data_IF_832550138186
#
_entry.id   IF_832550138186
#
_cell.length_a   1.000
_cell.length_b   1.000
_cell.length_c   1.000
_cell.angle_alpha   90.00
_cell.angle_beta   90.00
_cell.angle_gamma   90.00
#
_symmetry.space_group_name_H-M   'P 1'
#
loop_
_entity.id
_entity.type
_entity.pdbx_description
1 polymer ?
#
# COMPACT_ATOMS: atom_id res chain seq x y z
N UNK A 1 0.05 -2.57 -12.14
CA UNK A 1 -1.27 -2.32 -10.85
C UNK A 1 -2.05 -1.50 -11.28
N UNK A 2 -1.44 0.24 -11.15
CA UNK A 2 -1.68 1.49 -10.86
C UNK A 2 -2.88 1.58 -12.05
N UNK A 3 -2.37 1.51 -13.40
CA UNK A 3 -3.07 1.65 -14.36
C UNK A 3 -4.31 1.00 -14.09
N UNK A 4 -4.83 0.05 -12.83
CA UNK A 4 -5.93 -0.10 -13.29
C UNK A 4 -6.72 -0.23 -11.79
N UNK A 5 -5.73 0.97 -11.02
CA UNK A 5 -6.46 1.05 -9.97
C UNK A 5 -8.87 1.87 -9.91
N UNK A 6 -8.76 2.15 -10.78
CA UNK A 6 -9.96 2.59 -11.03
C UNK A 6 -10.53 1.48 -11.11
N UNK A 7 -10.41 1.09 -11.97
CA UNK A 7 -11.47 -0.50 -12.25
C UNK A 7 -10.98 -1.11 -11.51
N UNK A 8 -10.38 -1.64 -10.35
CA UNK A 8 -10.42 -2.20 -8.92
C UNK A 8 -11.15 -2.04 -8.10
N UNK A 9 -11.31 -0.58 -8.18
CA UNK A 9 -12.34 0.12 -7.07
C UNK A 9 -13.69 0.00 -7.74
N UNK A 10 -13.75 0.71 -9.20
CA UNK A 10 -15.15 0.56 -9.71
C UNK A 10 -15.88 -1.02 -9.15
N UNK A 11 -15.28 -2.02 -9.73
CA UNK A 11 -15.72 -3.41 -9.81
C UNK A 11 -16.14 -4.23 -8.69
N UNK A 12 -15.63 -3.28 -7.28
CA UNK A 12 -15.55 -3.90 -5.81
C UNK A 12 -17.50 -4.08 -5.73
N UNK A 13 -18.10 -3.07 -6.36
CA UNK A 13 -19.65 -3.42 -6.52
C UNK A 13 -20.00 -4.41 -7.14
N UNK A 14 -19.74 -4.98 -7.63
CA UNK A 14 -19.96 -6.46 -8.78
C UNK A 14 -19.66 -7.34 -7.52
N UNK A 15 -18.67 -7.41 -6.54
CA UNK A 15 -18.45 -8.27 -5.36
C UNK A 15 -19.49 -8.50 -3.81
N UNK A 16 -21.07 -8.08 -4.67
CA UNK A 16 -21.65 -8.49 -3.53
C UNK A 16 -21.67 -9.86 -2.91
N UNK A 17 -21.43 -10.84 -2.96
CA UNK A 17 -21.43 -12.18 -2.21
C UNK A 17 -20.21 -12.24 -1.59
N UNK A 18 -18.54 -11.06 -1.52
CA UNK A 18 -17.45 -11.43 -0.99
C UNK A 18 -17.97 -10.47 1.06
N UNK A 19 -17.52 -10.90 1.41
CA UNK A 19 -17.28 -10.23 2.98
C UNK A 19 -17.20 -9.00 2.86
N UNK A 20 -17.75 -8.01 3.59
CA UNK A 20 -17.48 -6.44 3.13
C UNK A 20 -16.61 -5.86 3.73
N UNK A 21 -15.85 -6.77 4.91
CA UNK A 21 -14.48 -6.08 5.40
C UNK A 21 -13.55 -6.49 4.79
N UNK A 22 -13.49 -7.19 3.62
CA UNK A 22 -12.71 -7.68 2.43
C UNK A 22 -12.87 -6.43 1.36
N UNK A 23 -13.90 -5.89 1.27
CA UNK A 23 -13.88 -5.31 0.20
C UNK A 23 -13.40 -3.77 0.66
N UNK A 24 -13.90 -3.83 2.38
CA UNK A 24 -13.18 -2.50 2.75
C UNK A 24 -12.11 -2.39 2.78
N UNK A 25 -11.40 -3.36 2.97
CA UNK A 25 -9.89 -3.54 3.02
C UNK A 25 -9.41 -2.83 1.83
N UNK A 26 -10.14 -3.39 0.84
CA UNK A 26 -9.49 -3.23 -0.69
C UNK A 26 -9.53 -1.70 -0.94
N UNK A 27 -10.86 -1.47 -0.77
CA UNK A 27 -11.27 -0.24 -1.21
C UNK A 27 -10.27 0.97 -0.81
N UNK A 28 -9.51 0.25 0.76
CA UNK A 28 -8.97 1.54 2.00
C UNK A 28 -7.27 1.03 1.51
N UNK A 29 -7.40 -0.03 0.84
CA UNK A 29 -5.86 -0.16 0.27
C UNK A 29 -5.79 0.79 -0.91
N UNK A 30 -6.58 0.65 -2.05
CA UNK A 30 -6.82 1.39 -2.94
C UNK A 30 -6.45 2.99 -3.17
N UNK A 31 -7.36 2.96 -1.98
CA UNK A 31 -7.29 4.44 -1.86
C UNK A 31 -7.21 5.90 -2.66
N UNK A 32 -8.31 6.11 -3.42
CA UNK A 32 -8.77 7.12 -4.13
C UNK A 32 -8.95 8.25 -3.23
N UNK A 33 -7.87 9.53 -3.74
CA UNK A 33 -8.46 10.71 -2.85
C UNK A 33 -8.16 11.49 -4.49
N UNK A 34 -9.38 12.77 -3.97
CA UNK A 34 -9.75 13.59 -4.82
C UNK A 34 -9.13 15.19 -4.01
N UNK A 35 -8.20 15.57 -4.48
CA UNK A 35 -7.71 17.09 -4.41
C UNK A 35 -7.03 17.61 -5.34
N UNK A 36 -6.46 18.63 -4.72
CA UNK A 36 -5.69 19.75 -5.97
C UNK A 36 -4.14 19.68 -5.77
N UNK A 37 -3.34 19.38 -6.86
CA UNK A 37 -2.13 19.58 -6.92
C UNK A 37 -1.92 21.14 -6.71
N UNK A 38 -1.42 21.63 -6.37
CA UNK A 38 -1.22 23.49 -6.21
C UNK A 38 0.23 23.68 -6.05
N UNK A 39 0.99 24.65 -7.08
CA UNK A 39 2.11 24.87 -7.49
C UNK A 39 2.76 26.46 -6.63
N UNK A 40 3.58 25.89 -5.52
CA UNK A 40 4.26 26.75 -5.05
C UNK A 40 5.47 27.16 -5.66
N UNK A 41 5.53 28.33 -6.00
CA UNK A 41 6.94 29.00 -7.04
C UNK A 41 8.12 29.48 -5.95
N UNK A 42 8.94 28.59 -6.00
CA UNK A 42 10.51 29.34 -5.28
C UNK A 42 10.69 30.17 -5.38
N UNK A 43 11.10 31.37 -4.44
CA UNK A 43 11.50 32.41 -4.64
C UNK A 43 13.21 32.56 -5.03
N UNK A 44 13.20 32.93 -6.15
CA UNK A 44 14.85 33.09 -7.01
C UNK A 44 15.40 31.89 -7.78
N UNK A 45 14.31 31.39 -7.71
CA UNK A 45 14.66 30.13 -8.92
C UNK A 45 13.25 29.97 -9.73
N UNK A 46 13.40 29.39 -10.99
CA UNK A 46 12.54 28.60 -11.75
C UNK A 46 12.05 27.59 -11.08
N UNK A 47 12.08 27.10 -10.42
CA UNK A 47 12.05 25.88 -9.60
C UNK A 47 10.37 26.06 -8.98
N UNK A 48 9.47 24.73 -9.32
CA UNK A 48 7.93 24.60 -8.27
C UNK A 48 7.83 23.72 -7.91
N UNK A 49 7.42 23.83 -6.77
CA UNK A 49 6.90 22.59 -5.86
C UNK A 49 5.33 22.41 -5.65
N UNK A 50 5.25 21.15 -6.36
CA UNK A 50 3.91 20.92 -6.66
C UNK A 50 3.48 19.98 -5.01
N UNK A 51 2.59 20.20 -4.28
CA UNK A 51 1.93 19.91 -3.16
C UNK A 51 0.32 19.21 -3.89
N UNK A 52 0.11 17.94 -3.28
CA UNK A 52 -1.10 17.21 -3.14
C UNK A 52 -1.41 17.42 -2.25
N UNK A 53 -2.86 18.21 -2.06
CA UNK A 53 -4.07 18.11 -0.86
C UNK A 53 -5.28 17.43 -1.54
N UNK A 54 -5.63 17.33 -0.08
CA UNK A 54 -7.06 16.57 -0.31
C UNK A 54 -8.03 18.02 1.20
N UNK A 55 -7.68 19.02 1.32
CA UNK A 55 -7.58 20.40 2.33
C UNK A 55 -7.47 21.39 1.48
N UNK A 56 -7.82 21.80 0.28
CA UNK A 56 -7.82 23.24 -0.20
C UNK A 56 -8.37 24.15 0.78
N UNK A 57 -9.56 23.76 1.09
CA UNK A 57 -10.23 24.76 1.88
C UNK A 57 -9.11 25.58 3.13
N UNK A 58 -8.26 24.87 3.13
CA UNK A 58 -6.72 25.74 4.46
C UNK A 58 -5.91 26.11 3.68
N UNK A 59 -5.49 26.07 1.96
CA UNK A 59 -4.61 26.93 1.32
C UNK A 59 -4.47 28.06 2.14
N UNK A 60 -5.35 29.06 2.71
CA UNK A 60 -4.86 30.38 3.11
C UNK A 60 -3.98 30.08 4.48
N UNK A 61 -3.74 29.42 5.45
CA UNK A 61 -3.74 29.19 6.41
C UNK A 61 -2.37 28.22 6.04
N UNK A 62 -1.51 27.69 4.89
CA UNK A 62 -0.55 27.53 4.56
C UNK A 62 0.43 28.64 5.42
N UNK A 63 1.50 28.49 6.16
CA UNK A 63 2.65 28.95 6.36
C UNK A 63 3.94 28.43 6.28
N UNK A 64 4.46 27.37 5.57
CA UNK A 64 5.29 26.80 4.82
C UNK A 64 4.96 25.62 4.58
N UNK A 65 5.92 25.18 4.02
CA UNK A 65 6.11 23.78 2.92
C UNK A 65 6.98 23.20 3.39
N UNK A 66 6.64 21.60 3.39
CA UNK A 66 7.39 20.48 3.61
C UNK A 66 7.84 19.47 2.32
N UNK A 67 9.05 19.00 2.68
CA UNK A 67 9.39 18.31 1.16
C UNK A 67 10.12 16.95 2.09
N UNK A 68 9.78 16.16 1.40
CA UNK A 68 10.02 14.12 1.90
C UNK A 68 11.86 14.68 1.92
N UNK A 69 12.66 14.33 2.73
CA UNK A 69 14.36 14.30 2.68
C UNK A 69 14.57 13.52 1.33
N UNK A 70 14.06 12.75 1.08
CA UNK A 70 14.23 12.49 -0.69
C UNK A 70 13.79 12.98 -2.09
N UNK A 71 13.19 14.12 -1.72
CA UNK A 71 12.67 14.32 -2.66
C UNK A 71 13.30 14.98 -3.63
N UNK A 72 13.60 14.76 -4.96
CA UNK A 72 14.53 15.87 -5.91
C UNK A 72 14.98 16.89 -5.47
N UNK A 73 14.20 17.61 -5.17
CA UNK A 73 14.52 19.26 -5.31
C UNK A 73 15.58 19.41 -4.20
N UNK A 74 15.37 18.32 -3.08
CA UNK A 74 16.17 18.78 -2.05
C UNK A 74 17.65 18.93 -2.62
N UNK A 75 18.30 18.34 -3.03
CA UNK A 75 19.76 18.34 -3.32
C UNK A 75 19.89 19.62 -4.24
N UNK A 76 19.19 19.70 -4.89
CA UNK A 76 19.42 21.07 -6.01
C UNK A 76 19.10 22.54 -5.37
N UNK A 77 18.23 22.31 -4.39
CA UNK A 77 18.03 23.90 -3.56
C UNK A 77 18.82 23.75 -2.70
N UNK A 78 19.69 22.66 -1.73
CA UNK A 78 20.93 23.47 -0.98
C UNK A 78 22.25 23.01 -1.36
N UNK A 79 22.20 22.89 -2.85
CA UNK A 79 23.85 22.79 -3.26
C UNK A 79 24.50 24.31 -3.23
N UNK A 80 25.64 24.19 -2.60
CA UNK A 80 26.36 25.57 -2.68
C UNK A 80 26.02 26.39 -1.69
N UNK A 81 24.76 25.99 -1.10
CA UNK A 81 24.25 26.81 0.37
C UNK A 81 25.29 26.41 1.65
N UNK A 82 24.74 27.62 2.56
CA UNK A 82 25.34 27.06 4.24
C UNK A 82 24.69 25.64 4.19
N UNK A 83 23.59 25.83 4.07
CA UNK A 83 22.52 24.26 4.72
C UNK A 83 22.74 23.26 4.12
N UNK A 84 23.75 23.21 3.10
CA UNK A 84 24.05 21.56 2.04
C UNK A 84 24.98 20.28 3.51
N UNK A 85 25.85 20.88 4.04
CA UNK A 85 26.22 19.79 5.07
C UNK A 85 25.05 19.25 6.13
N UNK A 86 24.55 20.00 6.48
CA UNK A 86 23.23 20.04 7.53
C UNK A 86 22.15 19.12 6.61
N UNK A 87 21.69 19.65 6.06
CA UNK A 87 20.30 18.83 5.37
C UNK A 87 20.92 17.53 4.69
N UNK A 88 22.12 17.46 4.04
CA UNK A 88 22.52 15.82 3.39
C UNK A 88 22.66 15.04 4.29
N UNK A 89 23.25 15.17 5.94
CA UNK A 89 23.08 14.65 7.02
C UNK A 89 21.73 14.27 7.44
N UNK A 90 21.03 14.90 7.38
CA UNK A 90 19.63 14.87 8.10
C UNK A 90 18.67 13.69 7.13
N UNK A 91 18.99 13.89 5.48
CA UNK A 91 18.06 13.29 4.62
C UNK A 91 18.93 11.56 4.47
N UNK A 92 20.15 11.55 5.23
CA UNK A 92 20.94 10.20 5.05
C UNK A 92 20.49 9.76 6.79
N UNK A 93 20.70 10.10 7.93
CA UNK A 93 19.85 10.04 9.20
C UNK A 93 18.31 8.96 8.79
N UNK A 94 17.51 10.06 7.73
CA UNK A 94 16.10 9.77 7.52
C UNK A 94 15.92 8.62 6.81
N UNK A 95 17.07 8.15 5.97
CA UNK A 95 17.16 7.09 4.73
C UNK A 95 17.27 5.54 5.82
N UNK A 96 18.11 5.94 6.74
CA UNK A 96 18.19 4.46 7.66
C UNK A 96 16.75 4.30 8.48
N UNK A 97 15.97 5.42 8.76
CA UNK A 97 14.34 5.13 9.27
C UNK A 97 13.84 4.20 8.67
N UNK A 98 12.74 3.12 9.61
CA UNK A 98 11.82 2.57 8.65
C UNK A 98 10.56 3.29 8.12
N UNK A 99 9.77 2.88 7.29
CA UNK A 99 9.13 3.99 7.11
C UNK A 99 7.48 3.74 8.04
N UNK A 100 7.94 2.65 8.69
CA UNK A 100 7.05 2.94 9.66
C UNK A 100 7.59 3.52 11.11
N UNK A 101 8.41 3.56 11.45
CA UNK A 101 9.13 4.52 12.60
C UNK A 101 8.68 5.93 12.25
N UNK A 102 8.68 6.27 10.72
CA UNK A 102 8.81 7.61 10.61
C UNK A 102 6.96 7.93 10.52
N UNK A 103 5.93 7.09 10.26
CA UNK A 103 4.94 7.52 10.31
C UNK A 103 3.79 6.80 11.65
N UNK A 104 4.69 6.62 12.76
CA UNK A 104 4.55 6.21 14.20
C UNK A 104 4.32 7.83 15.01
N UNK A 105 3.47 7.69 15.78
CA UNK A 105 2.58 8.84 16.30
C UNK A 105 3.29 9.17 17.41
N UNK A 106 4.30 8.46 18.27
CA UNK A 106 5.04 8.41 19.23
C UNK A 106 6.38 9.53 19.42
N UNK A 107 7.00 9.13 18.22
CA UNK A 107 8.05 10.14 17.91
C UNK A 107 7.91 11.86 17.37
N UNK A 108 8.40 12.67 18.46
CA UNK A 108 8.41 13.75 17.81
C UNK A 108 8.81 14.10 16.39
N UNK A 109 8.70 15.04 15.54
CA UNK A 109 8.76 15.24 14.23
C UNK A 109 9.70 15.79 13.67
N UNK A 110 11.03 15.19 13.42
CA UNK A 110 12.00 16.00 13.44
C UNK A 110 12.04 16.73 11.96
N UNK A 111 12.59 18.06 11.57
CA UNK A 111 12.72 18.52 10.47
C UNK A 111 14.10 19.69 10.16
N UNK A 112 14.27 20.20 9.17
CA UNK A 112 15.31 21.01 8.89
C UNK A 112 14.97 22.11 7.64
N UNK A 113 15.44 23.59 7.91
CA UNK A 113 14.86 24.30 7.00
C UNK A 113 15.81 24.07 6.16
N UNK A 114 15.44 24.28 4.65
CA UNK A 114 16.67 24.97 3.55
C UNK A 114 16.92 25.64 2.94
N UNK A 115 16.85 26.52 4.19
CA UNK A 115 17.35 28.42 3.82
C UNK A 115 16.12 28.93 2.72
N UNK A 116 15.36 27.95 1.85
CA UNK A 116 14.87 28.96 0.65
C UNK A 116 13.07 29.14 1.27
N UNK A 117 12.28 30.26 0.53
CA UNK A 117 11.37 30.47 0.22
C UNK A 117 10.40 30.14 -0.74
N UNK A 118 9.18 29.90 -0.30
CA UNK A 118 8.56 29.40 -1.84
C UNK A 118 6.86 30.08 -1.60
N UNK A 119 6.75 30.42 -2.79
CA UNK A 119 5.04 31.68 -2.80
C UNK A 119 4.07 31.00 -2.46
N UNK A 120 3.10 31.22 -1.32
CA UNK A 120 1.82 30.87 -1.41
C UNK A 120 0.96 31.53 -2.75
N UNK A 121 0.56 30.16 -3.45
CA UNK A 121 -0.13 31.29 -5.13
C UNK A 121 -1.59 31.77 -4.61
N UNK A 122 -2.23 31.39 -3.61
CA UNK A 122 -3.93 32.72 -2.55
C UNK A 122 -3.40 33.78 -2.09
N UNK A 123 -2.16 33.96 -1.88
CA UNK A 123 -2.12 35.24 -1.32
C UNK A 123 -0.42 36.02 -1.72
N UNK A 124 0.38 35.53 -1.81
CA UNK A 124 1.80 36.07 -2.22
C UNK A 124 2.69 35.89 -1.40
N UNK A 125 2.40 35.38 0.06
CA UNK A 125 3.28 35.44 0.82
C UNK A 125 4.66 34.49 0.63
N UNK A 126 5.56 34.59 1.03
CA UNK A 126 6.87 34.27 0.89
C UNK A 126 6.80 33.37 2.12
N UNK A 127 6.41 31.83 2.05
CA UNK A 127 6.75 31.12 3.37
C UNK A 127 8.11 30.20 3.32
N UNK A 128 8.60 29.51 4.33
CA UNK A 128 9.84 28.47 4.45
C UNK A 128 9.63 27.54 3.86
N UNK A 129 10.64 26.72 3.37
CA UNK A 129 10.66 25.35 3.00
C UNK A 129 11.64 24.26 3.87
N UNK A 130 10.69 23.12 4.18
CA UNK A 130 11.50 22.77 5.38
C UNK A 130 11.62 21.00 4.56
N UNK A 131 12.29 19.91 4.92
CA UNK A 131 12.50 18.97 4.89
C UNK A 131 11.77 18.76 6.36
N UNK A 132 11.31 17.39 6.28
CA UNK A 132 10.78 16.64 7.90
C UNK A 132 10.45 15.19 7.24
N UNK A 133 11.20 14.59 8.52
CA UNK A 133 11.13 12.80 8.46
C UNK A 133 9.44 12.04 8.39
N UNK A 134 8.67 13.32 8.63
CA UNK A 134 6.77 12.44 8.29
C UNK A 134 6.44 12.53 6.91
N UNK A 135 7.21 13.18 5.72
CA UNK A 135 6.95 13.66 4.76
C UNK A 135 7.13 11.75 4.06
N UNK A 136 6.96 11.46 2.97
CA UNK A 136 7.09 10.61 2.76
C UNK A 136 7.04 10.89 1.11
N UNK A 137 8.05 10.16 0.20
CA UNK A 137 7.89 10.47 -1.11
C UNK A 137 6.91 9.88 -1.75
N UNK A 138 6.97 9.04 -1.29
CA UNK A 138 5.56 7.99 -1.99
C UNK A 138 4.54 8.20 -2.04
N UNK A 139 3.77 9.24 -1.39
CA UNK A 139 2.74 9.61 -0.77
C UNK A 139 2.27 11.14 -1.74
N UNK A 140 1.35 11.41 -2.36
CA UNK A 140 1.35 12.64 -3.68
C UNK A 140 2.59 12.69 -4.19
N UNK A 141 3.01 14.11 -4.08
CA UNK A 141 3.88 14.24 -4.97
C UNK A 141 5.37 14.54 -4.35
N UNK A 142 5.34 13.67 -2.94
CA UNK A 142 6.92 14.11 -2.14
C UNK A 142 6.58 15.17 -1.36
N UNK A 143 5.54 16.11 -1.43
CA UNK A 143 5.81 17.44 -0.47
C UNK A 143 4.40 17.72 0.25
N UNK A 144 4.21 18.27 1.13
CA UNK A 144 3.05 19.21 1.88
C UNK A 144 3.07 20.37 2.16
N UNK A 145 1.92 21.04 1.80
CA UNK A 145 1.52 22.58 2.57
C UNK A 145 1.39 22.58 4.06
N UNK A 146 1.44 22.99 5.10
CA UNK A 146 1.62 22.86 6.39
C UNK A 146 1.16 24.11 6.90
N UNK A 147 -0.24 23.85 7.11
CA UNK A 147 -1.39 24.26 8.31
C UNK A 147 -1.78 24.07 9.72
N UNK A 148 -0.78 24.69 10.47
CA UNK A 148 -0.82 24.06 11.98
C UNK A 148 -1.86 24.56 13.00
N UNK A 149 -2.66 25.25 12.38
CA UNK A 149 -4.24 25.25 13.13
C UNK A 149 -5.19 24.41 12.56
N UNK A 150 -5.20 23.42 11.67
CA UNK A 150 -5.81 22.89 11.18
C UNK A 150 -5.36 21.03 10.61
N UNK A 151 -3.73 20.74 11.31
CA UNK A 151 -3.63 19.74 11.39
C UNK A 151 -2.58 19.51 12.13
N UNK A 152 -2.80 18.93 13.48
CA UNK A 152 -2.29 18.21 14.30
C UNK A 152 -0.41 18.04 14.73
N UNK A 153 -0.08 17.32 13.11
CA UNK A 153 1.76 17.02 12.80
C UNK A 153 2.02 18.48 12.76
N UNK A 154 1.46 19.15 12.04
CA UNK A 154 1.60 20.39 11.60
C UNK A 154 1.63 21.65 12.56
N UNK A 155 0.53 21.02 13.59
CA UNK A 155 0.80 22.12 14.77
C UNK A 155 1.87 21.89 15.95
N UNK A 156 2.01 21.10 16.04
CA UNK A 156 3.05 20.14 16.75
C UNK A 156 4.95 20.73 15.92
N UNK A 157 4.72 20.51 14.86
CA UNK A 157 6.19 21.05 14.14
C UNK A 157 6.16 22.58 13.99
N UNK A 158 5.08 23.40 13.83
CA UNK A 158 5.51 24.96 14.05
C UNK A 158 5.61 25.32 15.36
N UNK A 159 4.82 24.78 16.51
CA UNK A 159 5.04 25.11 17.82
C UNK A 159 6.88 24.86 17.92
N UNK A 160 7.10 23.71 17.47
CA UNK A 160 9.15 23.51 17.81
C UNK A 160 9.50 23.87 17.16
N UNK A 161 9.86 25.09 15.83
CA UNK A 161 10.18 25.83 15.48
C UNK A 161 10.15 26.95 15.01
N UNK A 162 8.73 27.10 16.17
CA UNK A 162 8.28 28.86 16.38
C UNK A 162 7.83 29.63 14.90
N UNK A 163 7.13 28.55 13.96
CA UNK A 163 6.52 28.73 13.16
C UNK A 163 5.14 29.77 13.30
N UNK A 164 5.11 30.62 11.90
CA UNK A 164 3.20 31.37 12.08
C UNK A 164 2.48 30.38 12.14
N UNK A 165 1.46 30.79 12.76
CA UNK A 165 -0.06 30.25 12.62
C UNK A 165 -0.76 31.15 11.79
N UNK A 166 -1.72 30.47 11.21
CA UNK A 166 -3.18 31.29 10.67
C UNK A 166 -4.45 30.45 11.17
N UNK A 167 -4.93 30.69 11.70
CA UNK A 167 -6.80 30.30 12.23
C UNK A 167 -7.50 30.75 10.35
N UNK A 168 -8.13 29.50 9.50
CA UNK A 168 -8.49 29.82 8.46
C UNK A 168 -9.83 28.84 8.74
N UNK A 169 -10.20 28.06 9.51
CA UNK A 169 -11.56 27.38 9.92
C UNK A 169 -11.60 27.40 11.15
N UNK A 170 -12.80 28.11 11.54
CA UNK A 170 -13.57 28.68 12.78
C UNK A 170 -14.68 28.19 13.27
N UNK A 171 -15.00 27.43 14.45
CA UNK A 171 -16.53 26.70 15.30
C UNK A 171 -17.45 28.01 14.66
N UNK A 172 -18.83 27.51 13.91
CA UNK A 172 -19.46 28.27 13.49
C UNK A 172 -20.27 29.06 14.32
N UNK A 173 -20.47 28.39 16.28
CA UNK A 173 -20.97 29.32 17.20
C UNK A 173 -19.96 29.93 18.08
N UNK A 174 -18.66 29.25 18.20
CA UNK A 174 -17.80 29.67 19.32
C UNK A 174 -16.06 30.17 18.64
N UNK A 175 -15.91 31.61 18.11
CA UNK A 175 -14.71 31.75 17.71
C UNK A 175 -13.83 31.45 18.94
N UNK A 176 -12.38 30.40 18.02
CA UNK A 176 -11.20 30.63 19.42
C UNK A 176 -10.09 31.49 18.44
N UNK A 177 -9.03 31.84 19.81
CA UNK A 177 -8.04 32.94 19.26
C UNK A 177 -6.67 31.92 19.16
N UNK A 178 -5.96 32.03 18.81
CA UNK A 178 -4.94 31.91 18.29
C UNK A 178 -3.83 30.94 19.84
N UNK A 179 -3.69 32.25 20.32
CA UNK A 179 -3.29 32.08 21.91
C UNK A 179 -4.08 30.91 22.85
N UNK A 180 -4.91 31.03 22.27
CA UNK A 180 -5.63 29.90 23.46
C UNK A 180 -5.68 28.33 22.12
N UNK A 181 -5.11 28.47 21.62
CA UNK A 181 -5.18 27.12 21.35
C UNK A 181 -3.67 25.60 21.53
N UNK A 182 -3.93 24.51 22.07
CA UNK A 182 -3.63 23.59 22.61
C UNK A 182 -3.46 22.42 21.89
N UNK A 183 -4.32 22.56 20.66
CA UNK A 183 -4.08 21.85 19.65
C UNK A 183 -4.57 21.94 18.50
N UNK A 184 -4.50 21.52 17.37
CA UNK A 184 -5.13 21.72 15.43
C UNK A 184 -6.96 21.53 16.09
N UNK A 185 -6.98 22.60 15.45
CA UNK A 185 -9.06 22.59 15.05
C UNK A 185 -8.94 21.79 13.66
N UNK A 186 -9.43 20.66 13.76
CA UNK A 186 -9.19 19.58 12.39
C UNK A 186 -10.87 18.85 12.06
N UNK A 187 -11.95 19.85 13.12
CA UNK A 187 -13.46 19.57 12.68
C UNK A 187 -14.23 20.39 11.60
N UNK A 188 -15.45 20.43 11.09
CA UNK A 188 -16.35 20.65 10.82
C UNK A 188 -16.36 22.29 10.62
N UNK A 189 -16.12 23.52 9.89
CA UNK A 189 -16.56 24.69 10.60
C UNK A 189 -16.44 25.46 9.60
N UNK A 190 -16.64 27.08 9.78
CA UNK A 190 -16.96 27.89 8.36
C UNK A 190 -15.56 28.83 8.37
N UNK A 191 -14.87 28.96 6.97
CA UNK A 191 -13.71 30.00 6.52
C UNK A 191 -13.75 31.00 7.45
N UNK A 192 -12.97 31.69 7.34
CA UNK A 192 -11.98 33.03 7.86
C UNK A 192 -10.69 32.99 7.45
N UNK A 193 -10.09 34.26 7.34
CA UNK A 193 -8.88 34.94 6.72
C UNK A 193 -9.01 34.09 5.40
N UNK A 194 -10.14 33.84 4.53
CA UNK A 194 -9.53 33.28 3.10
C UNK A 194 -10.54 33.86 1.94
N UNK A 195 -10.56 34.94 2.59
CA UNK A 195 -10.95 36.29 1.82
C UNK A 195 -12.36 36.11 1.01
N UNK A 196 -12.38 35.62 -0.46
CA UNK A 196 -14.25 35.83 -0.98
C UNK A 196 -14.60 34.16 -0.64
N UNK A 197 -13.79 33.46 0.29
CA UNK A 197 -14.29 31.82 0.85
C UNK A 197 -15.05 32.39 2.54
N UNK A 198 -14.52 33.50 3.05
CA UNK A 198 -14.93 33.65 4.32
C UNK A 198 -16.52 33.60 4.43
N UNK A 199 -16.87 32.63 5.66
CA UNK A 199 -18.28 32.73 5.91
C UNK A 199 -18.64 30.89 5.46
N UNK A 200 -17.99 30.58 4.24
CA UNK A 200 -18.44 29.00 3.92
C UNK A 200 -18.01 28.33 4.97
N UNK A 201 -19.31 27.44 4.86
CA UNK A 201 -18.78 26.20 5.49
C UNK A 201 -17.34 25.27 4.53
N UNK A 202 -16.09 25.00 5.75
CA UNK A 202 -15.77 23.92 5.06
C UNK A 202 -15.68 22.97 4.02
N UNK A 203 -16.34 22.44 4.24
CA UNK A 203 -16.89 20.96 3.36
C UNK A 203 -17.53 21.55 1.72
N UNK A 204 -18.12 22.43 2.12
CA UNK A 204 -18.42 23.17 0.53
C UNK A 204 -17.60 24.45 -0.14
N UNK A 205 -16.72 24.62 1.02
CA UNK A 205 -15.29 25.69 0.17
C UNK A 205 -14.48 24.56 -0.33
N UNK A 206 -14.18 23.42 -0.47
CA UNK A 206 -13.03 22.49 -0.60
C UNK A 206 -13.63 22.43 -1.89
N UNK A 207 -14.73 22.07 -2.32
CA UNK A 207 -14.82 22.34 -4.05
C UNK A 207 -15.26 23.61 -4.40
N UNK A 208 -15.24 24.58 -3.92
CA UNK A 208 -15.32 26.15 -4.38
C UNK A 208 -14.07 26.67 -4.84
N UNK A 209 -13.13 26.19 -3.71
CA UNK A 209 -11.82 26.67 -3.79
C UNK A 209 -10.45 26.00 -4.66
N UNK A 210 -11.05 24.51 -4.93
CA UNK A 210 -10.46 23.45 -5.38
C UNK A 210 -10.48 24.04 -7.46
N UNK A 211 -11.86 24.29 -7.61
CA UNK A 211 -12.49 25.07 -8.88
C UNK A 211 -11.76 26.60 -9.14
N UNK A 212 -11.69 27.30 -8.53
CA UNK A 212 -11.07 28.71 -8.68
C UNK A 212 -9.75 28.78 -8.60
N UNK A 213 -9.17 27.79 -7.98
CA UNK A 213 -7.46 27.86 -8.46
C UNK A 213 -7.32 26.86 -9.90
N UNK A 214 -7.84 25.98 -10.38
CA UNK A 214 -7.76 25.83 -11.64
C UNK A 214 -8.12 26.73 -12.72
N UNK A 215 -9.27 27.58 -12.73
CA UNK A 215 -9.33 28.55 -13.26
C UNK A 215 -8.19 29.71 -13.23
N UNK A 216 -7.48 30.08 -11.86
CA UNK A 216 -6.74 31.05 -12.17
C UNK A 216 -4.85 30.26 -11.61
N UNK A 217 -5.14 28.94 -12.79
CA UNK A 217 -3.66 28.14 -13.06
C UNK A 217 -3.14 28.27 -11.66
N UNK A 218 -3.42 28.45 -10.39
CA UNK A 218 -2.85 28.20 -9.26
C UNK A 218 -2.35 26.83 -9.18
N UNK A 219 -3.33 26.14 -9.78
CA UNK A 219 -3.04 24.34 -9.22
C UNK A 219 -4.12 23.66 -10.56
N UNK A 220 -4.18 22.35 -9.96
CA UNK A 220 -5.16 21.48 -11.13
C UNK A 220 -5.84 20.63 -10.05
N UNK A 221 -7.57 20.50 -10.14
CA UNK A 221 -7.53 19.20 -9.44
C UNK A 221 -7.40 17.88 -10.37
N UNK A 222 -7.55 17.09 -9.38
CA UNK A 222 -6.29 15.47 -9.25
C UNK A 222 -6.77 14.79 -8.37
N UNK A 223 -6.80 13.66 -8.73
CA UNK A 223 -6.80 12.40 -7.89
C UNK A 223 -5.79 11.35 -7.54
N UNK A 224 -5.13 11.03 -7.14
CA UNK A 224 -4.48 10.67 -6.58
C UNK A 224 -4.71 8.92 -5.62
N UNK A 225 -4.00 8.33 -5.85
CA UNK A 225 -4.29 6.91 -5.72
C UNK A 225 -3.18 6.05 -4.13
N UNK A 226 -3.27 5.74 -3.30
CA UNK A 226 -2.52 4.84 -2.41
C UNK A 226 -1.72 3.50 -2.72
N UNK A 227 -2.92 2.88 -3.63
CA UNK A 227 -2.25 1.91 -4.54
C UNK A 227 -0.70 2.57 -5.13
N UNK A 228 0.18 1.06 -5.18
CA UNK A 228 1.03 1.62 -5.77
C UNK A 228 1.79 0.27 -6.84
N UNK A 229 2.48 0.66 -7.90
CA UNK A 229 2.93 -0.71 -8.49
C UNK A 229 3.97 -1.55 -7.83
N UNK A 230 3.53 -2.81 -8.07
CA UNK A 230 3.89 -4.17 -7.41
C UNK A 230 4.82 -4.81 -7.70
N UNK A 231 6.23 -4.46 -6.81
CA UNK A 231 7.74 -4.84 -7.76
C UNK A 231 7.48 -6.11 -7.21
N UNK A 232 7.75 -6.83 -8.63
CA UNK A 232 7.83 -8.20 -8.31
C UNK A 232 9.24 -8.87 -8.36
N UNK A 233 10.35 -7.96 -8.30
CA UNK A 233 11.95 -8.65 -8.26
C UNK A 233 11.82 -9.24 -7.17
N UNK A 234 12.58 -10.43 -6.60
CA UNK A 234 13.09 -10.81 -5.90
C UNK A 234 14.26 -11.24 -5.90
N UNK A 235 15.32 -11.03 -4.53
CA UNK A 235 16.89 -11.58 -4.90
C UNK A 235 16.39 -12.96 -3.84
N UNK A 236 16.22 -13.65 -4.59
CA UNK A 236 16.68 -15.38 -4.07
C UNK A 236 16.59 -16.29 -5.09
N UNK A 237 16.95 -17.40 -4.73
CA UNK A 237 17.11 -18.14 -5.77
C UNK A 237 15.63 -19.05 -6.45
N UNK A 238 14.57 -19.58 -5.62
CA UNK A 238 13.65 -19.48 -5.70
C UNK A 238 12.58 -18.52 -6.37
N UNK A 239 11.68 -19.29 -7.54
CA UNK A 239 10.42 -18.24 -8.07
C UNK A 239 10.71 -18.62 -9.86
N UNK A 240 9.57 -18.03 -10.05
CA UNK A 240 10.00 -17.78 -11.81
C UNK A 240 11.13 -16.82 -12.19
N UNK A 241 12.36 -17.07 -12.62
CA UNK A 241 12.83 -16.26 -13.29
C UNK A 241 12.46 -15.01 -13.96
N UNK A 242 12.88 -14.17 -13.96
CA UNK A 242 12.45 -12.54 -14.92
C UNK A 242 12.86 -12.96 -16.27
N UNK A 243 12.23 -13.10 -17.32
CA UNK A 243 13.03 -13.68 -18.65
C UNK A 243 13.44 -12.33 -19.37
N UNK A 244 14.53 -11.45 -18.56
CA UNK A 244 15.14 -10.40 -19.46
C UNK A 244 16.66 -10.33 -19.28
N UNK A 245 17.28 -9.92 -20.37
CA UNK A 245 18.73 -9.83 -20.37
C UNK A 245 19.19 -8.16 -20.76
N UNK A 246 20.03 -8.37 -20.33
CA UNK A 246 20.44 -6.37 -19.78
C UNK A 246 21.98 -6.47 -21.29
N UNK A 247 21.69 -5.43 -22.19
CA UNK A 247 23.13 -5.48 -23.05
C UNK A 247 23.16 -4.09 -23.22
N UNK A 248 24.26 -3.72 -23.23
CA UNK A 248 24.88 -2.24 -22.99
C UNK A 248 24.62 -1.41 -24.49
N UNK A 249 24.19 -2.16 -25.65
CA UNK A 249 24.18 -1.45 -26.71
C UNK A 249 22.64 -1.57 -26.94
N UNK A 250 21.89 -2.35 -26.18
CA UNK A 250 19.99 -2.48 -27.01
C UNK A 250 19.15 -2.29 -25.76
N UNK A 251 19.52 -2.17 -24.75
CA UNK A 251 19.37 -1.80 -23.57
C UNK A 251 18.86 -3.61 -23.05
N UNK A 252 17.42 -3.22 -22.58
CA UNK A 252 16.34 -4.44 -21.60
C UNK A 252 16.37 -4.72 -22.93
N UNK A 253 16.31 -6.11 -22.98
CA UNK A 253 15.49 -7.24 -24.17
C UNK A 253 15.24 -8.72 -23.75
N UNK A 254 13.44 -9.06 -23.89
CA UNK A 254 13.58 -9.91 -23.01
C UNK A 254 13.63 -11.12 -24.09
N UNK A 255 13.92 -12.28 -23.69
CA UNK A 255 14.28 -13.44 -24.06
C UNK A 255 13.30 -13.80 -24.80
N UNK A 256 14.04 -14.74 -25.74
CA UNK A 256 13.13 -15.14 -27.13
C UNK A 256 12.13 -16.06 -27.10
N UNK A 257 11.52 -16.37 -27.25
CA UNK A 257 9.70 -17.19 -26.99
C UNK A 257 10.32 -18.46 -26.95
N UNK A 258 11.08 -18.99 -27.80
CA UNK A 258 11.91 -20.20 -28.30
C UNK A 258 12.87 -20.67 -27.15
N UNK A 259 13.19 -19.86 -26.40
CA UNK A 259 14.27 -20.05 -24.97
C UNK A 259 13.33 -20.04 -23.78
N UNK A 260 12.03 -19.96 -23.49
CA UNK A 260 11.51 -20.16 -22.35
C UNK A 260 11.33 -21.90 -22.35
N UNK A 261 10.50 -21.97 -21.17
CA UNK A 261 10.94 -21.33 -19.78
C UNK A 261 12.53 -21.04 -19.49
N UNK A 262 12.99 -20.24 -18.78
CA UNK A 262 14.07 -19.97 -18.19
C UNK A 262 14.61 -20.82 -17.15
N UNK A 263 15.19 -21.75 -17.18
CA UNK A 263 16.01 -22.43 -16.19
C UNK A 263 16.52 -22.20 -14.84
N UNK A 264 16.27 -22.35 -14.19
CA UNK A 264 16.99 -22.25 -12.66
C UNK A 264 18.53 -23.26 -12.85
N UNK A 265 19.52 -22.79 -12.47
CA UNK A 265 20.68 -23.87 -12.25
C UNK A 265 20.56 -24.87 -10.98
N UNK A 266 20.63 -26.00 -11.44
CA UNK A 266 20.41 -26.91 -10.58
C UNK A 266 21.42 -26.71 -9.32
N UNK A 267 22.58 -26.41 -9.91
CA UNK A 267 23.46 -25.90 -8.41
C UNK A 267 24.44 -24.29 -8.29
N UNK A 268 23.82 -24.26 -6.96
CA UNK A 268 23.48 -22.66 -6.51
C UNK A 268 23.84 -22.96 -4.66
N UNK A 269 25.01 -21.73 -4.83
CA UNK A 269 25.34 -21.95 -3.57
C UNK A 269 24.90 -20.74 -3.25
N UNK A 270 24.36 -21.22 -1.74
CA UNK A 270 23.63 -20.58 -0.55
C UNK A 270 24.35 -19.84 0.43
N UNK A 271 25.18 -18.58 0.46
CA UNK A 271 25.57 -17.99 1.48
C UNK A 271 25.26 -17.55 2.16
N UNK A 272 23.97 -16.86 2.39
CA UNK A 272 22.97 -15.83 2.80
C UNK A 272 23.48 -14.19 3.14
N UNK A 273 24.81 -14.31 2.02
CA UNK A 273 25.32 -12.98 2.31
C UNK A 273 24.26 -12.26 0.45
N UNK A 274 24.20 -10.80 1.06
CA UNK A 274 23.24 -10.04 0.21
C UNK A 274 23.25 -10.30 -1.32
N UNK A 275 22.06 -10.12 -2.12
CA UNK A 275 21.83 -10.15 -3.13
C UNK A 275 21.68 -11.38 -3.79
N UNK A 276 20.92 -11.78 -5.19
CA UNK A 276 20.93 -12.80 -5.87
C UNK A 276 21.45 -13.86 -5.55
N UNK A 277 21.27 -15.60 -5.14
CA UNK A 277 22.38 -16.43 -5.07
C UNK A 277 23.09 -16.51 -6.93
N UNK A 278 21.48 -15.94 -7.98
CA UNK A 278 22.04 -16.45 -9.37
C UNK A 278 23.38 -15.54 -9.55
N UNK A 279 23.34 -14.06 -9.56
CA UNK A 279 24.26 -13.58 -9.76
C UNK A 279 25.99 -14.30 -9.70
N UNK A 280 25.71 -15.30 -8.89
CA UNK A 280 27.44 -16.49 -8.90
C UNK A 280 27.43 -17.47 -9.62
N UNK A 281 26.07 -17.61 -10.71
CA UNK A 281 25.89 -18.54 -11.62
C UNK A 281 26.98 -17.57 -13.40
N UNK A 282 27.91 -17.70 -13.15
CA UNK A 282 28.66 -16.88 -14.32
C UNK A 282 27.61 -17.78 -15.96
N UNK A 283 27.57 -18.75 -15.77
CA UNK A 283 26.68 -19.35 -17.01
C UNK A 283 25.19 -19.62 -17.12
N UNK A 284 24.72 -19.05 -16.01
CA UNK A 284 23.24 -18.32 -16.22
C UNK A 284 23.22 -16.90 -16.51
N UNK A 285 24.42 -15.97 -15.44
CA UNK A 285 24.39 -14.79 -15.77
C UNK A 285 24.72 -14.10 -17.36
N UNK A 286 25.75 -14.91 -17.66
CA UNK A 286 26.75 -14.53 -19.03
C UNK A 286 25.59 -15.04 -20.14
N UNK A 287 24.98 -14.00 -20.98
CA UNK A 287 24.74 -14.85 -22.27
C UNK A 287 24.82 -14.06 -23.21
N UNK A 288 24.24 -14.32 -24.61
CA UNK A 288 24.28 -13.11 -25.96
C UNK A 288 23.07 -12.67 -25.77
N UNK A 289 23.21 -11.54 -26.60
CA UNK A 289 21.82 -10.69 -26.73
C UNK A 289 21.28 -11.17 -27.71
N UNK A 290 19.86 -11.53 -27.66
CA UNK A 290 18.88 -11.94 -28.99
C UNK A 290 19.15 -10.26 -30.13
N UNK A 291 18.75 -9.59 -29.98
CA UNK A 291 18.87 -8.80 -30.64
C UNK A 291 20.17 -8.57 -31.51
N UNK A 292 21.41 -8.43 -30.83
CA UNK A 292 22.60 -7.85 -31.68
C UNK A 292 23.86 -8.96 -31.68
N UNK A 293 23.89 -9.87 -31.21
CA UNK A 293 24.72 -10.74 -30.43
C UNK A 293 25.87 -10.55 -29.81
N UNK A 294 25.61 -9.54 -29.50
CA UNK A 294 26.92 -9.07 -28.69
C UNK A 294 26.66 -9.46 -26.76
N UNK A 295 28.25 -10.02 -26.43
CA UNK A 295 27.48 -10.32 -24.86
C UNK A 295 26.79 -9.45 -23.99
N UNK A 296 25.86 -10.13 -23.31
CA UNK A 296 24.83 -9.74 -22.46
C UNK A 296 24.49 -10.31 -20.79
N UNK A 297 23.71 -9.86 -19.93
CA UNK A 297 23.45 -10.20 -18.69
C UNK A 297 22.15 -10.68 -18.66
N UNK A 298 22.49 -12.12 -17.79
CA UNK A 298 20.39 -12.44 -17.73
C UNK A 298 20.25 -11.71 -16.57
N UNK A 299 19.31 -11.49 -16.54
CA UNK A 299 18.36 -11.25 -15.21
C UNK A 299 18.67 -12.05 -14.24
N UNK A 300 18.66 -11.91 -12.73
CA UNK A 300 19.14 -12.30 -11.84
C UNK A 300 18.13 -12.43 -10.67
N UNK A 301 17.10 -11.82 -11.07
CA UNK A 301 15.86 -12.00 -10.00
C UNK A 301 14.82 -12.96 -10.15
N UNK A 302 14.13 -13.23 -9.25
CA UNK A 302 13.49 -14.42 -9.58
C UNK A 302 11.78 -13.36 -8.94
N UNK A 303 10.66 -13.55 -9.21
CA UNK A 303 9.18 -13.07 -9.05
C UNK A 303 8.91 -13.22 -8.04
N UNK A 304 8.36 -12.54 -7.21
CA UNK A 304 7.32 -12.72 -6.16
C UNK A 304 6.82 -13.78 -6.73
N UNK A 305 6.28 -14.79 -5.09
CA UNK A 305 5.46 -15.96 -5.15
C UNK A 305 3.85 -15.47 -5.43
N UNK A 306 3.71 -14.35 -5.39
CA UNK A 306 2.62 -14.15 -5.57
C UNK A 306 2.43 -13.79 -6.91
N UNK A 307 3.35 -13.76 -8.01
CA UNK A 307 2.79 -13.52 -9.26
C UNK A 307 2.48 -14.87 -9.90
N UNK A 308 3.04 -15.97 -9.56
CA UNK A 308 2.48 -17.16 -9.77
C UNK A 308 1.31 -17.68 -9.02
N UNK A 309 0.96 -17.41 -7.87
CA UNK A 309 -0.30 -17.59 -7.16
C UNK A 309 -1.68 -16.89 -8.07
N UNK A 310 -1.21 -15.57 -8.58
CA UNK A 310 -2.06 -14.64 -9.03
C UNK A 310 -3.34 -14.97 -10.13
N UNK A 311 -2.72 -16.53 -10.41
CA UNK A 311 -2.69 -16.27 -12.03
C UNK A 311 -3.49 -18.19 -11.90
N UNK A 312 -2.69 -18.97 -10.89
CA UNK A 312 -2.72 -20.59 -10.78
C UNK A 312 -4.13 -21.00 -11.28
N UNK A 313 -5.28 -20.27 -10.63
CA UNK A 313 -6.58 -21.23 -10.79
C UNK A 313 -7.09 -21.08 -12.54
N UNK A 314 -6.64 -19.96 -12.99
CA UNK A 314 -6.80 -20.40 -14.72
C UNK A 314 -5.78 -21.59 -15.36
N UNK A 315 -4.25 -21.45 -14.59
CA UNK A 315 -3.77 -22.76 -14.68
C UNK A 315 -4.42 -24.25 -14.58
N UNK A 316 -5.02 -23.90 -13.35
CA UNK A 316 -5.75 -25.12 -13.20
C UNK A 316 -6.77 -26.08 -14.32
N UNK A 317 -7.22 -24.91 -14.76
CA UNK A 317 -8.75 -25.55 -16.00
C UNK A 317 -7.62 -26.07 -17.03
N UNK A 318 -6.20 -25.92 -17.17
CA UNK A 318 -5.70 -26.58 -18.56
C UNK A 318 -4.34 -27.43 -17.94
N UNK A 319 -4.60 -28.15 -16.77
CA UNK A 319 -3.00 -28.06 -15.84
C UNK A 319 -2.19 -28.79 -17.05
N UNK A 320 -2.41 -29.71 -17.82
CA UNK A 320 -1.80 -30.55 -19.09
C UNK A 320 -1.04 -29.80 -20.37
N UNK A 321 -1.41 -28.24 -20.46
CA UNK A 321 -1.64 -27.82 -21.69
C UNK A 321 -0.03 -27.52 -21.72
N UNK A 322 0.38 -27.69 -22.61
CA UNK A 322 2.56 -27.31 -22.58
C UNK A 322 2.28 -26.74 -24.09
N UNK A 323 1.46 -25.56 -24.74
CA UNK A 323 1.72 -24.82 -25.47
C UNK A 323 1.37 -23.49 -24.99
N UNK A 324 0.51 -23.60 -24.50
CA UNK A 324 0.14 -22.14 -23.93
C UNK A 324 0.18 -21.91 -22.81
N UNK A 325 -0.55 -20.28 -21.83
CA UNK A 325 -0.71 -20.35 -20.38
C UNK A 325 -1.87 -21.23 -20.05
N UNK A 326 -2.71 -21.37 -20.43
CA UNK A 326 -3.92 -21.83 -20.34
C UNK A 326 -4.48 -21.98 -21.26
N UNK A 327 -5.45 -23.06 -21.88
CA UNK A 327 -6.86 -23.38 -23.12
C UNK A 327 -7.72 -22.32 -22.79
N UNK A 328 -7.83 -21.32 -23.84
CA UNK A 328 -8.90 -19.99 -23.47
C UNK A 328 -10.39 -20.74 -23.17
N UNK A 329 -10.42 -21.49 -24.08
CA UNK A 329 -12.11 -21.93 -23.80
C UNK A 329 -12.04 -23.04 -22.91
N UNK A 330 -11.12 -23.91 -22.15
CA UNK A 330 -11.40 -24.16 -20.79
C UNK A 330 -11.83 -23.01 -19.87
N UNK A 331 -11.00 -22.21 -19.76
CA UNK A 331 -11.00 -21.00 -19.21
C UNK A 331 -11.76 -20.37 -19.14
N UNK A 332 -12.53 -20.06 -20.19
CA UNK A 332 -14.04 -19.68 -20.71
C UNK A 332 -15.08 -20.18 -19.81
N UNK A 333 -14.95 -21.74 -20.18
CA UNK A 333 -15.62 -22.74 -19.41
C UNK A 333 -16.26 -22.70 -17.76
N UNK A 334 -14.61 -22.79 -17.02
CA UNK A 334 -14.42 -22.65 -15.62
C UNK A 334 -14.78 -21.49 -15.08
N UNK A 335 -14.26 -20.34 -15.64
CA UNK A 335 -14.38 -19.12 -14.77
C UNK A 335 -15.73 -18.32 -15.15
N UNK A 336 -15.82 -17.67 -13.83
CA UNK A 336 -15.14 -17.24 -12.49
C UNK A 336 -15.49 -18.49 -11.60
N UNK A 337 -14.62 -18.63 -10.72
CA UNK A 337 -15.03 -19.40 -9.59
C UNK A 337 -15.76 -19.59 -9.31
N UNK A 338 -16.62 -20.27 -8.87
CA UNK A 338 -17.79 -20.47 -8.26
C UNK A 338 -17.67 -19.62 -6.80
N UNK A 339 -16.91 -20.48 -6.20
CA UNK A 339 -16.48 -20.47 -4.80
C UNK A 339 -14.84 -20.63 -4.02
N UNK A 340 -14.61 -19.18 -3.49
CA UNK A 340 -13.42 -19.52 -3.46
C UNK A 340 -12.94 -18.96 -1.48
N UNK A 341 -12.07 -19.93 -1.35
CA UNK A 341 -12.12 -20.16 0.37
C UNK A 341 -10.48 -19.54 0.78
N UNK A 342 -10.54 -19.00 1.85
CA UNK A 342 -9.03 -18.29 1.97
C UNK A 342 -8.90 -17.52 3.22
N UNK A 343 -7.58 -17.07 4.00
CA UNK A 343 -7.34 -16.65 4.98
C UNK A 343 -7.72 -14.78 4.61
N UNK A 344 -8.23 -14.30 5.43
CA UNK A 344 -8.79 -12.82 5.29
C UNK A 344 -7.41 -11.87 5.42
N UNK A 345 -6.48 -12.26 5.30
CA UNK A 345 -4.76 -11.71 5.38
C UNK A 345 -4.55 -11.55 4.09
N UNK A 346 -5.46 -12.11 2.87
CA UNK A 346 -5.48 -12.24 1.34
C UNK A 346 -5.64 -10.95 1.14
N UNK A 347 -6.63 -10.38 1.57
CA UNK A 347 -7.64 -9.41 1.26
C UNK A 347 -7.00 -8.34 0.45
N UNK A 348 -5.37 -7.87 0.58
CA UNK A 348 -4.74 -6.97 0.05
C UNK A 348 -3.48 -7.28 -0.62
N UNK A 349 -3.66 -8.30 -0.60
CA UNK A 349 -2.28 -9.32 -1.16
C UNK A 349 -2.77 -10.24 -2.47
N UNK A 350 -3.17 -11.59 -2.22
CA UNK A 350 -3.43 -12.70 -3.06
C UNK A 350 -4.86 -12.44 -4.07
N UNK A 351 -5.72 -11.95 -2.94
CA UNK A 351 -6.88 -11.61 -3.52
C UNK A 351 -6.82 -10.14 -4.81
N UNK A 352 -6.28 -9.39 -4.00
CA UNK A 352 -6.03 -8.39 -5.01
C UNK A 352 -5.45 -8.37 -6.43
N UNK A 353 -4.45 -9.15 -5.63
CA UNK A 353 -3.11 -9.54 -7.43
C UNK A 353 -4.04 -10.67 -8.42
N UNK A 354 -5.10 -11.52 -7.89
CA UNK A 354 -5.84 -12.14 -8.36
C UNK A 354 -6.50 -11.63 -9.56
N UNK A 355 -7.49 -10.41 -8.95
CA UNK A 355 -8.37 -9.50 -9.52
C UNK A 355 -7.33 -8.68 -10.81
N UNK A 356 -6.63 -8.07 -10.21
CA UNK A 356 -5.63 -7.24 -10.99
C UNK A 356 -5.07 -8.19 -12.67
N UNK A 357 -4.73 -9.55 -12.09
CA UNK A 357 -4.13 -10.85 -13.16
C UNK A 357 -5.53 -11.04 -14.07
N UNK A 358 -6.84 -11.01 -13.26
CA UNK A 358 -7.99 -11.30 -14.30
C UNK A 358 -8.64 -10.16 -15.23
N UNK A 359 -8.28 -8.75 -14.80
CA UNK A 359 -8.52 -8.11 -15.72
C UNK A 359 -7.02 -7.47 -16.64
N UNK A 360 -6.13 -7.89 -16.65
CA UNK A 360 -4.89 -7.93 -17.36
C UNK A 360 -4.75 -8.55 -18.48
N UNK A 361 -5.47 -10.47 -17.88
CA UNK A 361 -6.19 -11.23 -19.13
C UNK A 361 -7.49 -11.10 -19.23
N UNK A 362 -8.16 -10.27 -19.31
CA UNK A 362 -9.26 -9.85 -20.30
C UNK A 362 -8.74 -9.13 -21.37
N UNK A 363 -7.84 -7.78 -20.89
CA UNK A 363 -7.28 -6.92 -22.06
C UNK A 363 -6.56 -7.46 -23.40
N UNK A 364 -6.05 -8.62 -22.51
CA UNK A 364 -5.33 -9.24 -23.71
C UNK A 364 -6.27 -10.00 -24.45
N UNK A 365 -7.80 -10.60 -24.29
CA UNK A 365 -8.42 -10.97 -24.99
C UNK A 365 -8.30 -12.86 -24.58
N UNK A 366 -7.75 -13.08 -23.53
CA UNK A 366 -7.09 -14.66 -22.97
C UNK A 366 -8.69 -15.44 -21.86
N UNK A 367 -9.06 -13.72 -21.40
CA UNK A 367 -10.44 -14.67 -20.65
C UNK A 367 -11.32 -13.64 -20.72
N UNK A 368 -12.80 -13.88 -20.36
CA UNK A 368 -14.22 -13.25 -20.23
C UNK A 368 -14.50 -12.29 -19.13
N UNK A 369 -13.77 -13.04 -18.04
CA UNK A 369 -14.24 -12.43 -17.04
C UNK A 369 -13.79 -11.14 -16.23
N UNK A 370 -14.49 -10.42 -15.69
CA UNK A 370 -13.91 -8.99 -15.18
C UNK A 370 -13.15 -9.49 -13.97
N UNK A 371 -13.76 -10.45 -12.92
CA UNK A 371 -13.65 -10.62 -12.14
C UNK A 371 -12.86 -12.27 -11.65
N UNK A 372 -12.22 -12.72 -10.70
CA UNK A 372 -11.41 -14.20 -10.70
C UNK A 372 -12.85 -14.93 -9.80
N UNK A 373 -13.55 -14.51 -8.84
CA UNK A 373 -14.20 -15.18 -8.07
C UNK A 373 -15.60 -14.47 -7.88
N UNK A 374 -16.33 -15.11 -7.60
CA UNK A 374 -17.96 -15.17 -8.02
C UNK A 374 -18.31 -14.96 -6.40
N UNK A 375 -18.05 -16.09 -5.37
CA UNK A 375 -18.03 -16.02 -4.10
C UNK A 375 -17.03 -15.86 -3.29
N UNK A 376 -16.76 -15.38 -1.97
CA UNK A 376 -15.52 -15.20 -1.14
C UNK A 376 -15.85 -16.02 0.51
N UNK A 377 -15.54 -16.77 0.55
CA UNK A 377 -15.16 -17.32 2.15
C UNK A 377 -14.22 -17.35 2.99
N UNK A 378 -14.23 -15.86 3.70
CA UNK A 378 -12.74 -15.86 4.61
C UNK A 378 -12.93 -15.99 5.73
N UNK A 379 -11.71 -17.37 6.26
CA UNK A 379 -11.75 -18.28 7.57
C UNK A 379 -10.89 -17.25 8.49
N UNK A 380 -11.88 -17.16 9.97
CA UNK A 380 -11.40 -17.18 11.14
C UNK A 380 -9.84 -16.91 11.00
N UNK A 381 -9.02 -16.25 12.29
CA UNK A 381 -7.81 -16.78 12.81
C UNK A 381 -7.97 -17.26 13.44
N UNK A 382 -7.28 -18.78 13.47
CA UNK A 382 -7.00 -19.50 14.77
C UNK A 382 -5.78 -19.00 15.58
N UNK A 383 -6.61 -18.55 17.20
CA UNK A 383 -5.49 -18.70 17.89
C UNK A 383 -4.92 -18.93 18.64
N UNK A 384 -3.69 -19.04 19.46
CA UNK A 384 -3.22 -19.88 20.56
C UNK A 384 -3.13 -18.71 21.64
N UNK A 385 -3.55 -18.87 22.87
CA UNK A 385 -3.39 -17.89 24.00
C UNK A 385 -4.03 -17.10 23.73
N UNK A 386 -4.76 -16.77 22.73
CA UNK A 386 -5.19 -15.42 22.56
C UNK A 386 -4.66 -14.25 21.51
N UNK A 387 -3.57 -14.88 21.13
CA UNK A 387 -2.80 -14.48 19.70
C UNK A 387 -2.90 -14.70 18.53
N UNK A 388 -2.10 -14.28 17.63
CA UNK A 388 -1.91 -14.76 16.28
C UNK A 388 -0.73 -15.63 16.34
N UNK A 389 -1.14 -17.04 15.77
CA UNK A 389 0.36 -17.72 15.77
C UNK A 389 1.08 -17.14 14.51
N UNK A 390 2.48 -17.48 15.08
CA UNK A 390 3.97 -16.77 14.03
C UNK A 390 5.12 -17.37 14.84
N UNK A 391 5.84 -17.74 13.56
CA UNK A 391 6.87 -18.60 13.78
C UNK A 391 8.00 -17.92 14.50
N UNK A 392 8.12 -16.48 14.19
CA UNK A 392 8.62 -15.14 14.90
C UNK A 392 8.64 -15.38 16.25
N UNK A 393 7.28 -15.81 16.93
CA UNK A 393 6.60 -15.91 18.02
C UNK A 393 6.90 -17.10 18.98
N UNK A 394 7.15 -18.04 18.24
CA UNK A 394 7.65 -19.16 18.84
C UNK A 394 6.17 -19.81 19.33
N UNK A 395 4.96 -19.25 19.04
CA UNK A 395 3.38 -19.14 19.34
C UNK A 395 3.02 -20.43 18.46
N UNK A 396 2.98 -21.13 17.19
CA UNK A 396 2.40 -21.99 16.54
C UNK A 396 2.10 -23.32 17.07
N UNK A 397 1.32 -24.04 17.16
CA UNK A 397 1.13 -25.50 17.18
C UNK A 397 1.05 -26.41 15.65
N UNK A 398 2.12 -27.41 16.08
CA UNK A 398 2.02 -28.88 15.27
C UNK A 398 1.19 -28.83 14.68
N UNK A 399 0.59 -29.11 13.65
CA UNK A 399 -0.53 -29.56 13.18
C UNK A 399 -0.46 -31.62 13.64
N UNK A 400 1.00 -32.33 13.20
CA UNK A 400 1.65 -33.50 13.78
C UNK A 400 1.48 -33.70 14.65
N UNK A 401 1.26 -32.97 16.04
CA UNK A 401 1.21 -33.17 17.42
C UNK A 401 -0.01 -33.28 17.75
N UNK A 402 -0.86 -32.68 17.32
CA UNK A 402 -2.54 -32.70 17.19
C UNK A 402 -2.78 -34.03 16.76
N UNK A 403 -2.49 -34.40 15.18
CA UNK A 403 -2.86 -35.59 14.44
C UNK A 403 -2.60 -37.19 15.52
N UNK A 404 -1.88 -36.90 15.93
CA UNK A 404 -0.92 -37.91 16.63
C UNK A 404 -1.51 -38.31 17.61
N UNK A 405 -2.69 -37.43 18.21
CA UNK A 405 -3.24 -37.39 19.82
C UNK A 405 -4.41 -37.62 19.51
N UNK A 406 -5.25 -37.02 18.52
CA UNK A 406 -6.61 -36.46 18.56
C UNK A 406 -7.57 -37.15 17.19
N UNK A 407 -6.47 -37.68 15.86
CA UNK A 407 -6.73 -37.79 14.68
C UNK A 407 -7.11 -36.75 13.41
N UNK A 408 -6.78 -36.92 12.38
CA UNK A 408 -6.97 -35.95 11.66
C UNK A 408 -8.69 -35.21 11.64
N UNK A 409 -9.54 -35.97 11.71
CA UNK A 409 -11.15 -35.91 11.77
C UNK A 409 -11.48 -35.11 12.95
N UNK A 410 -10.38 -35.08 14.01
CA UNK A 410 -10.67 -34.49 14.97
C UNK A 410 -9.88 -32.94 15.35
N UNK A 411 -9.20 -32.75 14.73
CA UNK A 411 -8.63 -31.44 13.76
C UNK A 411 -9.47 -31.00 12.99
N UNK A 412 -9.81 -31.52 11.83
CA UNK A 412 -10.39 -30.66 10.77
C UNK A 412 -11.93 -30.59 11.14
N UNK A 413 -12.55 -31.08 12.15
CA UNK A 413 -14.00 -30.55 12.95
C UNK A 413 -13.42 -29.70 13.67
N UNK A 414 -12.42 -29.26 14.49
CA UNK A 414 -12.23 -28.61 15.72
C UNK A 414 -11.83 -27.02 14.45
N UNK A 415 -10.98 -27.12 13.67
CA UNK A 415 -10.74 -25.82 12.37
C UNK A 415 -11.92 -25.43 11.74
N UNK A 416 -12.81 -26.86 11.56
CA UNK A 416 -14.13 -25.91 10.94
C UNK A 416 -14.55 -25.23 12.29
N UNK A 417 -14.83 -25.92 13.04
CA UNK A 417 -15.78 -25.00 14.21
C UNK A 417 -15.29 -24.44 14.67
N UNK A 418 -14.10 -24.11 15.14
CA UNK A 418 -13.08 -22.29 14.92
C UNK A 418 -13.15 -21.06 14.26
N UNK A 419 -13.06 -22.33 13.07
CA UNK A 419 -12.90 -21.03 11.62
C UNK A 419 -14.39 -20.68 11.73
N UNK A 420 -14.89 -21.39 11.28
CA UNK A 420 -16.93 -21.38 10.86
C UNK A 420 -17.69 -20.53 11.43
N UNK A 421 -17.16 -20.82 13.06
CA UNK A 421 -18.31 -19.93 13.74
C UNK A 421 -18.60 -18.60 13.96
N UNK A 422 -17.85 -18.04 12.90
CA UNK A 422 -17.84 -16.32 12.57
C UNK A 422 -19.17 -16.65 11.46
N UNK A 423 -19.26 -17.61 10.95
CA UNK A 423 -20.33 -17.23 9.40
C UNK A 423 -21.65 -18.12 10.31
N UNK A 424 -22.00 -18.90 11.14
CA UNK A 424 -22.87 -19.31 12.00
C UNK A 424 -23.62 -18.07 12.72
N UNK A 425 -22.53 -17.39 13.47
CA UNK A 425 -23.06 -15.96 14.08
C UNK A 425 -23.68 -14.83 12.84
N UNK A 426 -22.79 -14.86 12.16
CA UNK A 426 -23.38 -14.00 10.84
C UNK A 426 -24.72 -14.72 10.05
N UNK A 427 -25.05 -16.58 10.10
CA UNK A 427 -26.34 -16.20 9.44
C UNK A 427 -27.05 -16.61 10.59
N UNK A 428 -26.92 -16.59 11.66
CA UNK A 428 -28.19 -17.21 12.68
C UNK A 428 -28.19 -15.83 13.62
N UNK A 429 -28.24 -14.58 13.54
CA UNK A 429 -28.12 -13.40 15.14
C UNK A 429 -28.70 -13.73 15.86
N UNK A 430 -29.94 -14.22 15.40
CA UNK A 430 -30.33 -14.50 16.96
C UNK A 430 -30.82 -16.31 17.88
N UNK A 431 -29.61 -16.70 17.21
CA UNK A 431 -29.50 -18.39 17.94
C UNK A 431 -28.51 -18.69 19.33
N UNK A 432 -27.70 -17.35 19.04
CA UNK A 432 -26.44 -17.07 20.13
C UNK A 432 -26.01 -15.41 20.46
N UNK A 433 -26.87 -14.85 20.74
CA UNK A 433 -27.03 -13.51 21.59
C UNK A 433 -25.59 -13.39 22.71
N UNK A 434 -25.24 -15.05 23.30
CA UNK A 434 -24.16 -14.59 24.07
C UNK A 434 -22.54 -15.22 23.39
N UNK A 435 -22.59 -15.59 22.42
CA UNK A 435 -21.28 -16.07 21.77
C UNK A 435 -20.54 -14.52 21.67
N UNK A 436 -19.65 -14.25 22.51
CA UNK A 436 -18.59 -13.78 22.12
C UNK A 436 -17.02 -14.45 20.98
N UNK A 437 -16.67 -13.99 19.88
CA UNK A 437 -15.47 -15.02 19.65
C UNK A 437 -14.45 -14.81 19.87
N UNK A 438 -14.18 -15.43 20.95
CA UNK A 438 -12.97 -15.45 21.59
C UNK A 438 -12.74 -17.24 22.07
N UNK A 439 -12.89 -17.91 21.07
CA UNK A 439 -12.26 -19.12 21.77
C UNK A 439 -10.86 -19.12 21.58
N UNK A 440 -10.58 -18.89 23.41
CA UNK A 440 -9.34 -19.35 23.74
C UNK A 440 -8.76 -20.85 23.88
N UNK A 441 -8.45 -21.09 23.73
CA UNK A 441 -7.42 -22.68 23.73
C UNK A 441 -6.47 -22.65 24.87
N UNK A 442 -7.24 -22.65 26.46
CA UNK A 442 -5.98 -23.02 27.20
C UNK A 442 -6.10 -24.29 27.86
N UNK A 443 -4.78 -24.90 28.13
CA UNK A 443 -4.24 -25.85 28.42
C UNK A 443 -5.16 -26.98 29.02
N UNK A 444 -5.73 -26.43 29.88
CA UNK A 444 -6.55 -26.75 31.22
C UNK A 444 -8.18 -27.56 30.83
N UNK A 445 -8.74 -27.12 29.37
CA UNK A 445 -10.36 -27.01 28.99
C UNK A 445 -9.79 -28.60 28.05
N UNK A 446 -8.74 -29.11 27.93
CA UNK A 446 -8.51 -30.23 26.77
C UNK A 446 -9.08 -31.54 27.97
N UNK A 447 -10.05 -31.62 28.03
CA UNK A 447 -10.06 -33.24 29.14
C UNK A 447 -10.04 -34.41 28.38
N UNK A 448 -9.00 -35.37 28.52
CA UNK A 448 -9.52 -36.46 27.73
C UNK A 448 -10.92 -37.24 27.64
N UNK A 449 -11.23 -37.41 26.73
CA UNK A 449 -12.90 -38.45 26.79
C UNK A 449 -12.09 -39.96 27.61
N UNK A 450 -12.68 -39.80 28.67
CA UNK A 450 -12.00 -41.27 28.89
C UNK A 450 -12.96 -42.66 27.70
N UNK A 451 -12.36 -43.38 27.66
CA UNK A 451 -12.83 -44.48 26.89
C UNK A 451 -14.04 -45.11 27.53
N UNK A 452 -14.33 -45.22 28.99
CA UNK A 452 -15.58 -46.05 29.66
C UNK A 452 -16.13 -46.17 29.32
N UNK A 453 -16.99 -44.70 28.72
CA UNK A 453 -18.16 -44.55 28.53
C UNK A 453 -19.13 -44.81 27.09
N UNK A 454 -18.05 -45.41 26.51
CA UNK A 454 -18.72 -46.03 24.60
C UNK A 454 -19.22 -47.43 24.68
N UNK A 455 -19.06 -48.38 25.73
CA UNK A 455 -19.82 -49.50 25.81
C UNK A 455 -21.05 -49.76 26.69
N UNK A 456 -21.64 -48.78 26.80
CA UNK A 456 -23.24 -48.85 27.31
C UNK A 456 -24.17 -48.54 26.59
#
# INVERSE_FOLDING_TARGET
ITHYAETLLEDLKQLDQWPSRVRAMQENWIGKSYGVDINFKIVGAEDVITVFTTRPDTIFGATYVVLAPEHPLVKKLVSGTSQEKHVLAFVEKTANKSKSMRMSGGERKEGIALGVKAINPVNGEAIPVFIGDYVLMDYGTGAIMAVPTHDQRDFEFANTHKLPMRIVIQHPKEAFKLESMSQAYEVAGVLVNSKQFDGIPNEEAKKKIAIWMEDQKMGKVSVHWRLRDWLISRQRYWGAPIPMIYCDSCGVVPVPLEQLPVQLPQKVEITGQGGSPLNRVQEFVNVICPKCSKAARRETDTMATFFDSSWYFLRFASAHNDKEIFNKDEARYWMSVDQYIGGIEHAILHLLYSRFFTKFFKDLGLVDCAEPFKRLLTQGMVLKDGEVMSKSRGNTVDPDEVLSKYGADTLRLFILFAAAFVLISLFFPHVMPWYRPHLILTKSEIKPINEEKISS
#
